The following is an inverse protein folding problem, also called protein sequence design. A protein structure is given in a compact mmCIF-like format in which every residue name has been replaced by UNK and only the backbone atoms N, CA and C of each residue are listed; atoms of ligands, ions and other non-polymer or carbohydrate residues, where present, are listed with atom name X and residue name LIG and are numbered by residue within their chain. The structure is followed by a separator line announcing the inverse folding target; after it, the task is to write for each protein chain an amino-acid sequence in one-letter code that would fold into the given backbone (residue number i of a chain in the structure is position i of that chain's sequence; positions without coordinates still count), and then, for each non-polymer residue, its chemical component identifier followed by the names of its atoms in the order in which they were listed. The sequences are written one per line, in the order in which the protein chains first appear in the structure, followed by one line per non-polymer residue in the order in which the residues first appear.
data_IF_191287151776
#
_entry.id   IF_191287151776
#
_cell.length_a   1.000
_cell.length_b   1.000
_cell.length_c   1.000
_cell.angle_alpha   90.00
_cell.angle_beta   90.00
_cell.angle_gamma   90.00
#
_symmetry.space_group_name_H-M   'P 1'
#
loop_
_entity.id
_entity.type
_entity.pdbx_description
1 polymer ?
#
# COMPACT_ATOMS: atom_id res chain seq x y z
N UNK A 1 -2.22 -13.81 -13.64
CA UNK A 1 -2.24 -12.56 -13.92
C UNK A 1 -0.39 -12.53 -13.04
N UNK A 2 -0.26 -12.89 -12.00
CA UNK A 2 1.44 -12.80 -10.96
C UNK A 2 2.22 -13.43 -11.60
N UNK A 3 1.70 -14.79 -12.77
CA UNK A 3 2.94 -15.63 -13.29
C UNK A 3 2.79 -15.29 -14.78
N UNK A 4 1.69 -14.87 -15.37
CA UNK A 4 1.61 -14.81 -16.53
C UNK A 4 1.41 -13.31 -17.43
N UNK A 5 0.92 -12.72 -16.58
CA UNK A 5 0.40 -11.31 -16.76
C UNK A 5 -1.41 -11.10 -17.03
N UNK A 6 -1.41 -9.48 -16.99
CA UNK A 6 -2.79 -9.43 -17.11
C UNK A 6 -3.80 -10.41 -18.37
N UNK A 7 -2.33 -10.11 -19.43
CA UNK A 7 -3.06 -10.77 -21.03
C UNK A 7 -3.28 -12.16 -21.00
N UNK A 8 -2.70 -12.85 -20.11
CA UNK A 8 -3.15 -14.34 -19.91
C UNK A 8 -4.65 -14.76 -19.26
N UNK A 9 -5.34 -13.98 -18.43
CA UNK A 9 -6.36 -13.85 -17.71
C UNK A 9 -7.89 -13.81 -18.63
N UNK A 10 -8.19 -14.93 -18.82
CA UNK A 10 -9.92 -15.21 -19.52
C UNK A 10 -10.68 -15.93 -19.00
N UNK A 11 -11.83 -15.78 -19.47
CA UNK A 11 -13.07 -16.79 -18.55
C UNK A 11 -12.42 -17.62 -18.09
N UNK A 12 -12.19 -18.64 -19.19
CA UNK A 12 -12.22 -19.93 -19.20
C UNK A 12 -10.81 -20.60 -18.01
N UNK A 13 -9.79 -19.85 -18.18
CA UNK A 13 -8.73 -20.06 -17.15
C UNK A 13 -9.43 -20.24 -15.71
N UNK A 14 -10.03 -18.27 -15.76
CA UNK A 14 -10.77 -17.92 -13.81
C UNK A 14 -11.58 -19.53 -14.05
N UNK A 15 -12.28 -19.97 -14.56
CA UNK A 15 -13.29 -21.26 -14.31
C UNK A 15 -12.37 -22.19 -13.98
N UNK A 16 -11.53 -22.68 -15.04
CA UNK A 16 -10.51 -23.45 -14.48
C UNK A 16 -10.07 -24.01 -13.18
N UNK A 17 -9.26 -22.29 -12.84
CA UNK A 17 -8.61 -22.20 -11.90
C UNK A 17 -9.35 -22.06 -10.13
N UNK A 18 -10.79 -21.37 -10.27
CA UNK A 18 -11.33 -21.04 -9.55
C UNK A 18 -12.51 -22.30 -8.90
N UNK A 19 -12.99 -22.99 -10.45
CA UNK A 19 -13.81 -24.29 -10.23
C UNK A 19 -15.39 -23.51 -10.30
N UNK A 20 -15.42 -22.26 -10.75
CA UNK A 20 -16.86 -21.65 -10.67
C UNK A 20 -17.32 -21.32 -12.45
N UNK A 21 -18.19 -21.38 -12.67
CA UNK A 21 -18.45 -20.55 -14.11
C UNK A 21 -18.68 -18.64 -13.74
N UNK A 22 -17.64 -18.41 -14.13
CA UNK A 22 -17.73 -16.69 -13.96
C UNK A 22 -18.61 -15.82 -14.44
N UNK A 23 -19.22 -16.39 -15.55
CA UNK A 23 -21.13 -15.92 -16.83
C UNK A 23 -21.74 -15.50 -15.59
N UNK A 24 -21.87 -16.68 -14.17
CA UNK A 24 -23.03 -16.97 -13.56
C UNK A 24 -22.85 -15.64 -12.66
N UNK A 25 -21.65 -15.58 -12.71
CA UNK A 25 -21.63 -14.18 -11.25
C UNK A 25 -21.24 -12.96 -12.09
N UNK A 26 -20.93 -12.49 -13.32
CA UNK A 26 -20.46 -11.59 -13.89
C UNK A 26 -20.54 -11.61 -15.15
N UNK A 27 -21.45 -10.76 -15.50
CA UNK A 27 -22.17 -10.21 -17.10
C UNK A 27 -20.57 -10.02 -17.97
N UNK A 28 -19.65 -9.76 -17.66
CA UNK A 28 -18.19 -9.57 -18.20
C UNK A 28 -17.18 -9.88 -17.49
N UNK A 29 -16.18 -10.31 -18.27
CA UNK A 29 -14.89 -9.92 -18.06
C UNK A 29 -13.83 -8.86 -16.74
N UNK A 30 -14.22 -8.05 -17.42
CA UNK A 30 -14.34 -6.39 -16.77
C UNK A 30 -15.13 -6.34 -15.67
N UNK A 31 -16.23 -6.74 -15.50
CA UNK A 31 -17.17 -7.04 -14.23
C UNK A 31 -16.20 -7.33 -12.99
N UNK A 32 -15.91 -8.76 -13.87
CA UNK A 32 -14.95 -9.71 -12.74
C UNK A 32 -13.41 -8.68 -12.32
N UNK A 33 -13.11 -8.15 -13.00
CA UNK A 33 -11.61 -6.89 -12.65
C UNK A 33 -12.34 -5.88 -12.17
N UNK A 34 -13.07 -5.53 -12.02
CA UNK A 34 -13.78 -4.54 -11.03
C UNK A 34 -14.05 -4.83 -10.04
N UNK A 35 -14.44 -5.89 -9.89
CA UNK A 35 -15.23 -6.56 -8.27
C UNK A 35 -13.65 -7.17 -7.54
N UNK A 36 -12.67 -7.66 -8.63
CA UNK A 36 -11.17 -7.92 -7.95
C UNK A 36 -10.65 -6.50 -7.78
N UNK A 37 -10.40 -5.29 -8.17
CA UNK A 37 -10.12 -3.77 -7.26
C UNK A 37 -10.73 -3.76 -6.68
N UNK A 38 -11.92 -3.79 -6.59
CA UNK A 38 -13.11 -3.46 -4.99
C UNK A 38 -12.45 -4.24 -4.18
N UNK A 39 -12.50 -5.47 -4.35
CA UNK A 39 -12.07 -6.29 -2.88
C UNK A 39 -10.77 -5.84 -2.28
N UNK A 40 -9.99 -5.58 -3.25
CA UNK A 40 -8.15 -5.52 -2.70
C UNK A 40 -8.49 -4.52 -2.48
N UNK A 41 -9.04 -3.07 -3.06
CA UNK A 41 -9.08 -1.93 -2.65
C UNK A 41 -9.79 -1.87 -0.95
N UNK A 42 -10.70 -2.26 -0.59
CA UNK A 42 -11.28 -2.39 0.85
C UNK A 42 -10.59 -3.49 1.48
N UNK A 43 -9.77 -4.35 1.37
CA UNK A 43 -8.71 -5.00 1.97
C UNK A 43 -7.64 -4.24 2.12
N UNK A 44 -7.07 -3.53 1.33
CA UNK A 44 -5.67 -2.53 1.43
C UNK A 44 -6.20 -1.02 2.25
N UNK A 45 -7.77 -0.65 2.50
CA UNK A 45 -8.02 0.36 3.34
C UNK A 45 -7.94 -0.36 4.65
N UNK A 46 -9.02 -1.33 5.34
CA UNK A 46 -8.58 -1.88 6.36
C UNK A 46 -7.35 -2.67 7.15
N UNK A 47 -6.73 -3.09 6.06
CA UNK A 47 -5.07 -3.12 6.70
C UNK A 47 -4.74 -1.97 6.95
N UNK A 48 -4.48 -0.75 6.24
CA UNK A 48 -3.66 0.49 6.85
C UNK A 48 -4.63 1.34 8.03
N UNK A 49 -5.79 1.44 8.04
CA UNK A 49 -6.20 1.63 8.83
C UNK A 49 -5.85 0.64 10.33
N UNK A 50 -5.34 -0.37 10.59
CA UNK A 50 -5.12 -1.24 11.48
C UNK A 50 -3.66 -0.98 12.06
N UNK A 51 -3.26 -0.67 10.97
CA UNK A 51 -1.44 -0.32 10.90
C UNK A 51 -1.27 0.75 11.49
N UNK A 52 -2.18 2.38 11.01
CA UNK A 52 -2.19 3.37 11.71
C UNK A 52 -2.72 3.21 13.10
N UNK A 53 -3.54 2.78 13.41
CA UNK A 53 -3.85 2.25 14.87
C UNK A 53 -3.16 1.40 15.69
N UNK A 54 -2.12 0.28 15.00
CA UNK A 54 -0.84 -0.44 16.08
C UNK A 54 -0.54 1.01 16.75
N UNK A 55 -0.16 0.39 18.25
CA UNK A 55 1.37 0.94 19.31
C UNK A 55 2.22 1.36 17.92
N UNK A 56 2.84 1.06 16.82
CA UNK A 56 4.25 1.71 16.52
C UNK A 56 3.69 1.66 14.96
N UNK A 57 3.03 2.64 14.78
CA UNK A 57 2.36 2.79 13.55
C UNK A 57 3.23 2.96 12.31
N UNK A 58 4.26 3.91 12.15
CA UNK A 58 5.25 3.88 11.14
C UNK A 58 5.95 2.30 10.94
N UNK A 59 6.02 1.54 11.85
CA UNK A 59 6.69 0.27 12.04
C UNK A 59 5.60 -0.36 10.92
N UNK A 60 4.37 -0.62 11.36
CA UNK A 60 3.17 -1.39 10.98
C UNK A 60 2.76 -1.06 9.55
N UNK A 61 2.53 -0.05 9.00
CA UNK A 61 2.67 1.07 8.02
C UNK A 61 3.75 0.56 6.72
N UNK A 62 5.07 0.55 7.30
CA UNK A 62 5.77 0.52 6.22
C UNK A 62 6.36 -1.32 6.33
N UNK A 63 5.94 -2.19 6.99
CA UNK A 63 5.80 -3.60 6.89
C UNK A 63 4.53 -3.74 5.65
N UNK A 64 3.54 -3.43 5.98
CA UNK A 64 2.19 -3.49 5.08
C UNK A 64 2.51 -2.76 3.48
N UNK A 65 3.34 -1.47 3.57
CA UNK A 65 3.66 -1.34 2.11
C UNK A 65 5.18 -2.04 1.54
N UNK A 66 5.69 -2.34 2.27
CA UNK A 66 6.99 -3.28 1.80
C UNK A 66 6.58 -4.90 1.10
N UNK A 67 5.34 -5.42 1.63
CA UNK A 67 4.95 -6.87 0.98
C UNK A 67 4.76 -7.03 -0.16
N UNK A 68 5.66 -7.67 -0.68
CA UNK A 68 6.22 -8.09 -2.14
C UNK A 68 5.08 -8.68 -3.10
N UNK A 69 4.47 -9.67 -2.61
CA UNK A 69 2.88 -10.06 -3.00
C UNK A 69 2.10 -9.07 -3.27
N UNK A 70 1.99 -8.19 -2.39
CA UNK A 70 0.66 -6.99 -2.25
C UNK A 70 0.98 -6.18 -3.52
N UNK A 71 1.86 -5.44 -3.17
CA UNK A 71 2.54 -5.07 -4.10
C UNK A 71 2.60 -4.84 -5.95
N UNK A 72 3.08 -6.24 -5.99
CA UNK A 72 3.02 -6.80 -7.60
C UNK A 72 1.50 -7.22 -8.38
N UNK A 73 0.65 -7.67 -7.08
CA UNK A 73 -0.81 -7.62 -7.52
C UNK A 73 -1.46 -5.85 -8.23
N UNK A 74 -0.71 -4.68 -7.36
CA UNK A 74 -1.24 -3.36 -7.68
C UNK A 74 -0.78 -2.70 -8.90
N UNK A 75 0.73 -3.05 -8.89
CA UNK A 75 1.42 -3.21 -10.45
C UNK A 75 0.65 -3.42 -11.64
N UNK A 76 -0.12 -4.33 -11.24
CA UNK A 76 -0.53 -5.29 -12.54
C UNK A 76 -1.97 -4.79 -12.76
N UNK A 77 -2.76 -4.89 -11.42
CA UNK A 77 -3.81 -4.52 -11.99
C UNK A 77 -3.91 -2.80 -12.25
N UNK A 78 -2.97 -1.96 -11.99
CA UNK A 78 -2.98 -0.79 -11.80
C UNK A 78 -2.59 -0.56 -13.81
N UNK A 79 -1.89 -1.76 -14.40
CA UNK A 79 -1.49 -1.41 -15.57
C UNK A 79 -2.62 -1.54 -16.31
N UNK A 80 -3.28 -2.49 -15.88
CA UNK A 80 -4.37 -3.31 -16.61
C UNK A 80 -6.01 -1.84 -16.41
N UNK A 81 -5.60 -1.01 -15.47
CA UNK A 81 -6.85 0.22 -15.81
C UNK A 81 -6.42 0.60 -16.60
N UNK A 82 -5.28 1.00 -17.16
CA UNK A 82 -4.73 2.38 -18.36
C UNK A 82 -5.88 2.16 -19.19
N UNK A 83 -5.96 1.14 -19.36
CA UNK A 83 -7.33 0.62 -20.92
C UNK A 83 -8.51 0.71 -20.03
N UNK A 84 -9.16 0.38 -19.00
CA UNK A 84 -10.11 0.30 -18.55
C UNK A 84 -10.81 1.26 -17.94
N UNK A 85 -11.46 2.37 -18.38
CA UNK A 85 -12.17 3.21 -17.55
C UNK A 85 -12.87 2.71 -16.26
N UNK A 86 -13.74 2.16 -16.15
CA UNK A 86 -14.34 1.43 -14.79
C UNK A 86 -13.55 0.51 -14.02
N UNK A 87 -12.32 -0.01 -14.09
CA UNK A 87 -11.54 -0.21 -13.16
C UNK A 87 -10.89 0.73 -12.99
N UNK A 88 -9.79 1.89 -13.67
CA UNK A 88 -9.57 3.20 -13.33
C UNK A 88 -10.32 4.33 -12.48
N UNK A 89 -11.59 3.87 -12.91
CA UNK A 89 -12.68 4.37 -11.65
C UNK A 89 -12.43 4.33 -10.19
N UNK A 90 -12.53 2.45 -9.76
CA UNK A 90 -12.25 2.17 -9.17
C UNK A 90 -10.83 2.26 -8.02
N UNK A 91 -10.02 1.81 -9.01
CA UNK A 91 -8.16 2.49 -8.47
C UNK A 91 -8.21 3.89 -8.40
N UNK A 92 -8.26 4.96 -8.77
CA UNK A 92 -8.59 5.64 -8.35
C UNK A 92 -9.44 5.99 -7.43
N UNK A 93 -10.84 5.79 -6.89
CA UNK A 93 -11.46 5.93 -5.77
C UNK A 93 -10.29 5.10 -4.32
N UNK A 94 -9.74 4.28 -4.58
CA UNK A 94 -8.79 3.46 -3.29
C UNK A 94 -8.30 3.87 -3.11
N UNK A 95 -7.33 4.81 -4.12
CA UNK A 95 -6.28 5.42 -4.03
C UNK A 95 -6.42 6.76 -3.44
N UNK A 96 -7.28 7.51 -3.88
CA UNK A 96 -7.87 8.90 -2.98
C UNK A 96 -8.01 8.74 -1.57
N UNK A 97 -8.75 7.76 -1.07
CA UNK A 97 -9.14 7.12 0.08
C UNK A 97 -7.82 6.46 1.37
N UNK A 98 -6.80 5.90 0.29
CA UNK A 98 -5.65 5.44 0.84
C UNK A 98 -5.18 6.62 1.52
N UNK A 99 -4.59 7.57 0.44
CA UNK A 99 -4.05 8.74 0.48
C UNK A 99 -4.45 9.62 1.81
N UNK A 100 -6.19 10.10 1.72
CA UNK A 100 -6.51 11.13 2.55
C UNK A 100 -5.92 10.19 4.14
N UNK A 101 -6.41 8.75 4.39
CA UNK A 101 -6.16 8.46 5.50
C UNK A 101 -4.71 8.44 6.14
N UNK A 102 -3.27 8.21 5.25
CA UNK A 102 -2.24 8.40 5.60
C UNK A 102 -1.93 9.98 5.68
N UNK A 103 -2.44 10.97 5.04
CA UNK A 103 -2.10 12.25 5.21
C UNK A 103 -2.70 12.47 6.56
N UNK A 104 -4.16 12.29 7.27
CA UNK A 104 -4.85 12.25 8.12
C UNK A 104 -4.21 12.27 9.04
N UNK A 105 -3.67 10.64 9.59
CA UNK A 105 -2.92 10.41 10.56
C UNK A 105 -1.61 10.77 10.53
N UNK A 106 -0.89 10.84 9.28
CA UNK A 106 0.85 12.11 9.51
C UNK A 106 0.34 13.20 10.53
N UNK A 107 -0.72 14.04 9.89
CA UNK A 107 -0.92 15.06 10.37
C UNK A 107 -1.28 15.36 12.30
N UNK A 108 -1.65 14.29 12.70
CA UNK A 108 -1.15 13.77 14.15
C UNK A 108 -0.04 13.31 14.51
N UNK A 109 0.45 12.51 13.59
CA UNK A 109 2.11 11.76 13.84
C UNK A 109 2.67 12.25 13.92
N UNK A 110 3.43 13.51 13.01
CA UNK A 110 4.71 14.06 12.85
C UNK A 110 5.25 14.48 13.78
N UNK A 111 4.24 15.21 14.65
CA UNK A 111 4.96 15.92 16.32
C UNK A 111 4.49 15.01 17.20
N UNK A 112 4.21 13.68 17.34
CA UNK A 112 4.90 12.83 18.40
C UNK A 112 5.95 12.53 18.03
N UNK A 113 6.47 12.13 16.69
CA UNK A 113 8.03 11.86 16.47
C UNK A 113 8.48 12.42 16.18
N UNK A 114 8.31 14.37 16.65
CA UNK A 114 9.45 15.32 16.34
C UNK A 114 10.30 15.45 15.03
N UNK A 115 8.85 15.33 14.09
CA UNK A 115 9.29 15.42 12.50
C UNK A 115 8.43 17.23 12.22
N UNK A 116 9.92 17.83 11.74
CA UNK A 116 9.63 18.80 11.23
C UNK A 116 8.05 19.06 9.94
N UNK A 117 6.98 19.30 10.15
CA UNK A 117 6.33 19.25 8.82
C UNK A 117 5.94 20.53 7.96
N UNK A 118 7.20 21.48 8.34
CA UNK A 118 7.31 22.67 7.51
C UNK A 118 7.95 21.82 5.95
N UNK A 119 9.39 21.07 6.66
CA UNK A 119 9.85 20.69 5.80
C UNK A 119 9.38 18.81 5.71
N UNK A 120 8.82 18.33 6.15
CA UNK A 120 8.01 16.73 5.42
C UNK A 120 6.93 17.01 5.68
N UNK A 121 5.92 17.93 5.21
CA UNK A 121 4.48 18.02 5.31
C UNK A 121 3.78 16.32 4.92
N UNK A 122 2.84 16.40 5.59
CA UNK A 122 2.31 14.74 5.89
C UNK A 122 2.21 14.38 4.44
N UNK A 123 1.23 14.78 2.78
CA UNK A 123 1.83 14.64 1.94
C UNK A 123 3.05 14.18 1.31
N UNK A 124 4.43 14.49 1.13
CA UNK A 124 5.35 14.28 1.07
C UNK A 124 6.04 13.15 1.38
N UNK A 125 5.79 13.05 3.02
CA UNK A 125 5.91 11.40 3.83
C UNK A 125 5.17 10.68 3.39
N UNK A 126 3.85 10.86 2.79
CA UNK A 126 2.71 9.59 2.67
C UNK A 126 3.52 9.23 1.22
N UNK A 127 3.71 10.08 0.27
CA UNK A 127 4.30 9.84 -1.38
C UNK A 127 5.64 9.17 -1.05
N UNK A 128 6.13 9.48 -0.41
CA UNK A 128 7.79 9.18 0.05
C UNK A 128 7.69 7.49 -0.19
N UNK A 129 7.22 7.46 1.24
CA UNK A 129 7.03 6.15 1.69
C UNK A 129 6.26 5.01 0.95
N UNK A 130 5.09 5.36 -0.42
CA UNK A 130 4.27 4.38 -1.33
C UNK A 130 5.42 4.46 -2.14
N UNK A 131 6.03 5.68 -2.53
CA UNK A 131 6.69 5.54 -3.95
C UNK A 131 7.98 4.78 -4.01
N UNK A 132 8.49 4.81 -2.52
CA UNK A 132 9.59 3.66 -2.44
C UNK A 132 9.15 2.25 -2.76
N UNK A 133 8.12 1.94 -2.28
CA UNK A 133 7.44 0.71 -1.98
C UNK A 133 7.03 0.23 -3.24
N UNK A 134 6.46 1.57 -3.88
CA UNK A 134 5.76 1.07 -5.60
C UNK A 134 7.12 0.81 -6.30
N UNK A 135 7.88 1.95 -6.49
CA UNK A 135 9.58 1.70 -7.27
C UNK A 135 9.94 0.60 -6.93
N UNK A 136 9.91 -0.01 -6.04
CA UNK A 136 10.25 -1.58 -5.70
C UNK A 136 9.64 -2.57 -6.27
N UNK A 137 8.52 -2.31 -6.28
CA UNK A 137 7.52 -3.43 -6.76
C UNK A 137 7.69 -3.30 -8.62
N UNK A 138 7.43 -2.02 -8.82
CA UNK A 138 7.48 -2.07 -10.47
C UNK A 138 8.78 -3.00 -11.02
N UNK A 139 10.31 -2.63 -10.15
CA UNK A 139 11.55 -3.13 -10.86
C UNK A 139 11.36 -4.37 -10.87
N UNK A 140 10.98 -4.84 -10.25
CA UNK A 140 10.98 -6.49 -9.46
C UNK A 140 10.19 -7.40 -10.98
N UNK A 141 9.18 -6.35 -11.52
CA UNK A 141 8.22 -6.59 -12.20
C UNK A 141 9.17 -6.70 -13.56
N UNK A 142 9.89 -5.30 -13.87
CA UNK A 142 10.78 -5.25 -14.85
C UNK A 142 12.10 -6.12 -15.05
N UNK A 143 12.12 -6.96 -13.45
CA UNK A 143 13.30 -7.51 -13.72
C UNK A 143 14.42 -7.16 -13.34
N UNK A 144 14.30 -6.14 -12.36
CA UNK A 144 16.16 -5.79 -11.85
C UNK A 144 15.57 -5.63 -10.26
N UNK A 145 16.43 -5.95 -9.37
CA UNK A 145 16.48 -5.49 -7.97
C UNK A 145 17.52 -4.87 -7.18
N UNK A 146 18.36 -3.97 -8.65
CA UNK A 146 19.56 -3.61 -8.01
C UNK A 146 18.69 -2.31 -6.83
N UNK A 147 19.82 -2.63 -5.82
CA UNK A 147 20.00 -1.45 -4.30
C UNK A 147 18.57 -1.96 -3.37
N UNK A 148 17.43 -2.40 -4.22
CA UNK A 148 16.48 -2.89 -3.39
C UNK A 148 16.83 -3.33 -2.10
N UNK A 149 16.85 -3.74 -1.57
CA UNK A 149 17.78 -4.48 -0.64
C UNK A 149 18.08 -3.52 0.68
N UNK A 150 19.25 -3.03 -0.05
CA UNK A 150 20.32 -1.37 0.93
C UNK A 150 18.83 -0.69 0.99
N UNK A 151 18.01 -0.04 0.42
CA UNK A 151 16.91 0.94 0.11
C UNK A 151 15.65 0.36 1.28
N UNK A 152 15.40 -0.83 0.94
CA UNK A 152 14.29 -1.36 2.09
C UNK A 152 15.49 -1.72 3.54
N UNK A 153 16.25 -1.81 4.01
CA UNK A 153 17.23 -1.96 5.05
C UNK A 153 17.09 -0.39 5.80
N UNK A 154 17.60 0.65 4.80
CA UNK A 154 17.87 1.73 5.43
C UNK A 154 16.63 2.42 5.89
N UNK A 155 15.20 2.26 4.83
CA UNK A 155 13.95 2.83 5.69
C UNK A 155 13.81 2.65 6.62
N UNK A 156 14.18 0.33 6.95
CA UNK A 156 13.64 -0.11 8.14
C UNK A 156 14.14 0.27 9.37
N UNK A 157 15.39 0.62 9.37
CA UNK A 157 16.64 1.51 10.40
C UNK A 157 15.83 2.83 10.43
N UNK A 158 15.58 3.94 9.76
CA UNK A 158 14.59 5.27 9.72
C UNK A 158 13.67 5.01 10.75
N UNK A 159 12.59 3.98 10.56
CA UNK A 159 11.25 3.72 10.81
C UNK A 159 11.92 3.48 12.31
N UNK A 160 12.47 2.43 12.66
CA UNK A 160 13.14 2.13 13.57
C UNK A 160 13.44 3.00 14.88
N UNK A 161 14.33 3.59 14.34
CA UNK A 161 14.66 4.54 15.27
C UNK A 161 13.99 6.06 15.19
N UNK A 162 12.60 6.14 14.29
CA UNK A 162 11.64 7.21 14.52
C UNK A 162 10.87 6.40 15.78
N UNK A 163 10.75 5.06 15.95
CA UNK A 163 9.61 4.91 17.09
C UNK A 163 10.41 4.83 18.27
N UNK A 164 11.61 4.25 18.15
CA UNK A 164 12.10 4.76 19.51
C UNK A 164 12.47 6.04 20.38
N UNK A 165 12.74 6.75 19.37
CA UNK A 165 12.41 8.71 19.44
C UNK A 165 11.34 8.48 20.08
N UNK A 166 10.20 8.27 19.19
CA UNK A 166 8.76 8.81 20.06
C UNK A 166 8.08 7.64 21.28
N UNK A 167 8.67 6.82 21.30
CA UNK A 167 8.67 6.09 22.89
C UNK A 167 9.55 6.60 23.93
N UNK A 168 10.32 7.31 23.68
CA UNK A 168 11.19 7.99 24.50
C UNK A 168 11.00 9.29 25.10
N UNK A 169 10.26 9.99 23.88
CA UNK A 169 9.38 11.17 23.87
C UNK A 169 7.95 10.95 25.02
N UNK A 170 7.46 9.79 25.14
CA UNK A 170 6.28 9.47 25.71
C UNK A 170 6.36 9.42 27.24
N UNK A 171 7.89 8.45 27.43
CA UNK A 171 8.18 8.32 28.51
C UNK A 171 8.67 9.81 29.10
N UNK A 172 9.22 10.19 28.70
CA UNK A 172 10.08 11.76 29.22
C UNK A 172 8.58 12.77 29.58
N UNK A 173 7.52 12.45 28.70
CA UNK A 173 6.19 13.54 29.16
C UNK A 173 5.22 12.93 30.77
N UNK A 174 5.31 11.41 30.92
CA UNK A 174 5.31 10.65 31.66
C UNK A 174 5.30 11.11 33.14
N UNK A 175 7.33 11.04 32.81
CA UNK A 175 7.93 11.28 34.24
C UNK A 175 7.65 12.87 34.48
N UNK A 176 7.24 13.47 33.75
CA UNK A 176 7.37 15.22 33.89
C UNK A 176 6.30 15.61 34.43
N UNK A 177 4.99 14.38 34.76
CA UNK A 177 3.66 15.02 34.84
C UNK A 177 3.20 14.19 36.49
N UNK A 178 4.30 14.01 37.08
CA UNK A 178 3.96 13.13 38.23
C UNK A 178 5.11 14.18 39.52
#
# INVERSE_FOLDING_TARGET
MLRDGYAAVTSRRVEAEAGIKVHYHFGTLDDLFVAVVRRRGEMNVALLANALASPEPLRAWWRLVSEPRGNGLLVELTAAANHRPAMQAEVATFAREVRRMQIEALESMLDDYGIDRDLFPPALVAGAVQGLAFAMAHDKVAGFETGHEEAAAAAGRLVDRLEEQRAARDASLTQGAR
#
